data_IF_798769898263
#
_entry.id   IF_798769898263
#
_cell.length_a   1.000
_cell.length_b   1.000
_cell.length_c   1.000
_cell.angle_alpha   90.00
_cell.angle_beta   90.00
_cell.angle_gamma   90.00
#
_symmetry.space_group_name_H-M   'P 1'
#
loop_
_entity.id
_entity.type
_entity.pdbx_description
1 polymer ?
#
# COMPACT_ATOMS: atom_id res chain seq x y z
N UNK A 1 67.34 -14.67 -22.28
CA UNK A 1 66.31 -14.03 -22.25
C UNK A 1 65.03 -15.19 -21.64
N UNK A 2 64.48 -14.62 -20.60
CA UNK A 2 63.63 -15.62 -20.23
C UNK A 2 61.94 -15.08 -20.45
N UNK A 3 61.01 -15.40 -21.20
CA UNK A 3 59.66 -15.38 -21.51
C UNK A 3 58.96 -15.63 -20.04
N UNK A 4 58.33 -14.27 -19.64
CA UNK A 4 57.84 -13.86 -18.54
C UNK A 4 56.10 -14.18 -19.03
N UNK A 5 55.69 -15.55 -18.43
CA UNK A 5 54.30 -15.29 -19.19
C UNK A 5 53.49 -14.59 -17.98
N UNK A 6 52.44 -13.69 -18.11
CA UNK A 6 51.81 -13.41 -17.44
C UNK A 6 50.12 -13.59 -17.39
N UNK A 7 50.10 -14.54 -16.42
CA UNK A 7 48.44 -15.48 -16.44
C UNK A 7 47.62 -14.35 -15.75
N UNK A 8 46.06 -13.85 -16.37
CA UNK A 8 45.36 -13.37 -16.38
C UNK A 8 44.49 -13.79 -15.45
N UNK A 9 44.48 -13.78 -14.64
CA UNK A 9 43.13 -14.32 -13.43
C UNK A 9 42.02 -13.94 -14.10
N UNK A 10 40.76 -14.13 -14.60
CA UNK A 10 39.70 -13.35 -14.85
C UNK A 10 39.04 -13.78 -13.32
N UNK A 11 39.01 -13.10 -12.60
CA UNK A 11 37.79 -13.23 -11.46
C UNK A 11 36.22 -12.60 -11.90
N UNK A 12 35.52 -14.10 -12.58
CA UNK A 12 34.17 -14.20 -12.84
C UNK A 12 33.44 -13.60 -11.69
N UNK A 13 33.32 -12.48 -10.88
CA UNK A 13 32.42 -11.72 -9.92
C UNK A 13 31.07 -12.23 -10.51
N UNK A 14 30.40 -14.00 -9.82
CA UNK A 14 29.01 -13.70 -10.29
C UNK A 14 28.37 -12.40 -9.01
N UNK A 15 27.63 -11.52 -9.95
CA UNK A 15 26.79 -10.40 -9.20
C UNK A 15 25.65 -11.19 -8.77
N UNK A 16 25.39 -11.89 -7.89
CA UNK A 16 24.30 -12.41 -7.36
C UNK A 16 22.98 -11.28 -6.55
N UNK A 17 22.21 -10.97 -7.62
CA UNK A 17 21.44 -9.57 -7.50
C UNK A 17 20.15 -9.50 -6.20
N UNK A 18 20.83 -9.95 -5.15
CA UNK A 18 19.74 -10.16 -4.07
C UNK A 18 18.75 -8.94 -4.54
N UNK A 19 17.76 -9.14 -5.40
CA UNK A 19 16.98 -7.32 -5.26
C UNK A 19 16.31 -7.42 -4.19
N UNK A 20 16.44 -6.69 -3.17
CA UNK A 20 15.94 -6.02 -2.10
C UNK A 20 14.68 -5.53 -2.21
N UNK A 21 13.43 -5.69 -2.16
CA UNK A 21 12.36 -5.63 -2.04
C UNK A 21 12.51 -4.18 -1.07
N UNK A 22 12.65 -3.20 -1.42
CA UNK A 22 12.57 -1.71 -0.25
C UNK A 22 11.28 -1.01 -0.50
N UNK A 23 10.40 -2.08 0.76
CA UNK A 23 9.36 -0.96 1.18
C UNK A 23 9.84 -0.23 2.09
N UNK A 24 9.00 0.70 2.35
CA UNK A 24 9.49 1.81 3.50
C UNK A 24 9.42 1.22 4.87
N UNK A 25 10.13 1.56 5.75
CA UNK A 25 10.64 0.46 7.40
C UNK A 25 9.62 1.44 7.74
N UNK A 26 8.55 0.46 8.56
CA UNK A 26 7.23 0.47 9.43
C UNK A 26 8.20 0.90 11.06
N UNK A 27 7.67 2.04 11.47
CA UNK A 27 8.11 1.96 13.11
C UNK A 27 6.74 1.45 13.71
N UNK A 28 7.42 0.78 14.70
CA UNK A 28 6.11 0.61 16.18
C UNK A 28 6.43 0.64 16.82
N UNK A 29 5.30 1.50 17.89
CA UNK A 29 5.22 2.37 19.09
C UNK A 29 6.86 3.09 19.59
N UNK A 30 7.48 3.14 18.44
CA UNK A 30 9.03 4.50 18.20
C UNK A 30 9.84 3.15 18.94
N UNK A 31 9.63 2.01 19.29
CA UNK A 31 11.01 1.43 19.62
C UNK A 31 11.39 0.59 18.51
N UNK A 32 10.38 -0.01 18.35
CA UNK A 32 11.42 -0.74 16.71
C UNK A 32 11.17 -0.69 15.14
N UNK A 33 11.91 -0.70 14.27
CA UNK A 33 12.04 -0.30 12.86
C UNK A 33 12.37 -1.56 12.16
N UNK A 34 11.09 -2.21 11.45
CA UNK A 34 11.05 -3.40 10.48
C UNK A 34 11.53 -2.76 8.80
N UNK A 35 12.29 -3.06 8.34
CA UNK A 35 12.89 -2.74 7.22
C UNK A 35 11.34 -2.82 5.89
N UNK A 36 10.54 -3.88 6.35
CA UNK A 36 9.43 -4.14 5.83
C UNK A 36 8.86 -5.22 6.56
N UNK A 37 7.54 -5.41 6.61
CA UNK A 37 6.36 -6.12 7.06
C UNK A 37 5.84 -7.22 6.09
N UNK A 38 6.03 -7.13 4.62
CA UNK A 38 6.07 -7.99 3.75
C UNK A 38 6.87 -8.33 3.05
N UNK A 39 7.09 -9.48 2.33
CA UNK A 39 7.85 -9.97 1.55
C UNK A 39 6.90 -10.69 0.45
N UNK A 40 7.51 -10.06 -0.69
CA UNK A 40 6.98 -10.80 -1.81
C UNK A 40 7.89 -11.54 -2.61
N UNK A 41 7.34 -13.39 -2.80
CA UNK A 41 8.82 -13.88 -3.68
C UNK A 41 7.82 -13.73 -5.24
N UNK A 42 7.01 -13.12 -5.58
CA UNK A 42 6.39 -13.06 -6.80
C UNK A 42 6.51 -14.85 -7.36
N UNK A 43 6.38 -14.69 -8.63
CA UNK A 43 5.98 -16.25 -8.99
C UNK A 43 7.11 -17.16 -9.22
N UNK A 44 7.54 -18.12 -8.71
CA UNK A 44 8.21 -19.07 -8.45
C UNK A 44 7.49 -20.76 -8.91
N UNK A 45 8.86 -21.31 -9.68
CA UNK A 45 8.51 -22.62 -9.75
C UNK A 45 8.46 -23.80 -8.52
N UNK A 46 7.62 -24.92 -8.60
CA UNK A 46 7.44 -25.61 -7.62
C UNK A 46 8.70 -26.46 -7.61
N UNK A 47 9.33 -26.73 -8.85
CA UNK A 47 10.67 -27.49 -9.21
C UNK A 47 11.83 -26.33 -8.89
N UNK A 48 11.61 -24.89 -8.17
CA UNK A 48 12.84 -24.26 -7.48
C UNK A 48 13.22 -24.45 -6.00
N UNK A 49 11.91 -25.46 -5.70
CA UNK A 49 12.90 -25.65 -3.87
C UNK A 49 12.00 -24.68 -2.92
N UNK A 50 12.47 -24.57 -1.88
CA UNK A 50 12.17 -23.51 -0.53
C UNK A 50 12.92 -22.69 -1.08
N UNK A 51 12.00 -21.15 -0.85
CA UNK A 51 12.49 -19.77 -0.73
C UNK A 51 12.48 -18.90 0.57
N UNK A 52 13.74 -18.81 0.82
CA UNK A 52 14.15 -18.27 2.42
C UNK A 52 14.25 -16.65 1.81
N UNK A 53 13.77 -15.37 2.80
CA UNK A 53 13.74 -14.36 2.83
C UNK A 53 14.18 -13.62 4.54
N UNK A 54 14.58 -12.74 4.59
CA UNK A 54 14.71 -12.02 5.92
C UNK A 54 14.12 -10.95 6.25
N UNK A 55 13.58 -10.52 7.16
CA UNK A 55 12.94 -9.18 7.80
C UNK A 55 14.11 -8.59 8.95
N UNK A 56 14.63 -7.06 8.99
CA UNK A 56 14.97 -6.79 9.64
C UNK A 56 14.65 -5.64 10.91
N UNK A 57 14.84 -5.88 11.52
CA UNK A 57 14.02 -4.85 12.83
C UNK A 57 15.15 -4.02 13.70
N UNK A 58 15.55 -2.99 13.47
CA UNK A 58 16.44 -2.30 14.26
C UNK A 58 16.15 -1.59 15.21
N UNK A 59 16.47 -1.35 16.55
CA UNK A 59 16.05 -0.63 17.80
C UNK A 59 16.00 0.55 17.54
N UNK A 60 14.93 1.38 17.19
CA UNK A 60 15.09 3.14 17.84
C UNK A 60 14.48 3.40 19.11
N UNK A 61 14.65 2.88 19.85
CA UNK A 61 13.80 3.05 21.38
C UNK A 61 15.33 2.92 22.42
N UNK A 62 14.95 3.36 23.47
CA UNK A 62 16.48 4.13 24.30
C UNK A 62 16.52 2.82 24.99
N UNK A 63 16.03 1.44 24.92
CA UNK A 63 16.32 0.36 25.75
C UNK A 63 16.16 -0.86 25.32
N UNK A 64 17.26 -1.55 25.36
CA UNK A 64 17.92 -2.82 24.51
C UNK A 64 16.28 -3.66 24.36
N UNK A 65 15.49 -4.58 23.18
CA UNK A 65 14.51 -5.19 23.01
C UNK A 65 15.47 -6.71 22.97
N UNK A 66 14.10 -8.00 23.50
CA UNK A 66 14.77 -9.27 22.81
C UNK A 66 13.33 -9.52 21.78
N UNK A 67 13.79 -10.36 20.81
CA UNK A 67 12.67 -11.11 20.14
C UNK A 67 12.54 -12.48 20.59
N UNK A 68 11.42 -12.61 21.57
CA UNK A 68 11.13 -13.65 22.10
C UNK A 68 10.19 -14.80 21.51
N UNK A 69 9.79 -14.51 20.44
CA UNK A 69 9.32 -15.54 19.80
C UNK A 69 8.74 -15.29 18.54
N UNK A 70 9.19 -16.53 17.41
CA UNK A 70 8.30 -15.90 16.01
C UNK A 70 7.26 -17.02 15.89
N UNK A 71 6.14 -16.92 15.56
CA UNK A 71 5.52 -18.08 15.68
C UNK A 71 4.74 -18.17 14.26
N UNK A 72 4.88 -18.72 13.26
CA UNK A 72 4.55 -19.22 12.27
C UNK A 72 2.88 -19.34 12.42
N UNK A 73 2.11 -18.69 11.07
CA UNK A 73 1.04 -19.48 10.61
C UNK A 73 0.48 -21.07 10.12
N UNK A 74 1.62 -21.80 9.67
CA UNK A 74 1.88 -22.80 9.22
C UNK A 74 2.86 -23.58 9.78
N UNK A 75 2.88 -25.11 9.43
CA UNK A 75 4.23 -25.71 9.34
C UNK A 75 4.95 -25.76 7.91
N UNK A 76 4.72 -25.33 7.19
CA UNK A 76 5.14 -24.98 6.00
C UNK A 76 6.00 -24.14 6.38
N UNK A 77 6.49 -23.57 7.08
CA UNK A 77 7.26 -22.58 7.18
C UNK A 77 8.52 -21.96 8.31
N UNK A 78 9.68 -22.52 8.00
CA UNK A 78 10.61 -22.70 8.89
C UNK A 78 11.19 -20.92 9.42
N UNK A 79 11.21 -20.79 10.77
CA UNK A 79 11.41 -19.29 11.29
C UNK A 79 13.18 -19.51 12.19
N UNK A 80 13.76 -18.72 11.96
CA UNK A 80 14.82 -18.48 12.78
C UNK A 80 15.13 -16.67 12.85
N UNK A 81 15.13 -16.71 14.43
CA UNK A 81 15.64 -15.01 14.67
C UNK A 81 16.89 -15.05 15.80
N UNK A 82 17.49 -13.46 15.66
CA UNK A 82 18.48 -13.01 16.43
C UNK A 82 17.82 -13.65 18.43
N UNK A 83 18.51 -13.80 19.25
CA UNK A 83 17.89 -14.33 19.96
C UNK A 83 18.76 -13.46 21.44
N UNK A 84 19.85 -12.65 21.08
CA UNK A 84 20.47 -11.83 22.03
C UNK A 84 19.71 -10.35 22.13
N UNK A 85 19.72 -10.11 23.41
CA UNK A 85 19.02 -8.87 23.36
C UNK A 85 19.94 -7.60 22.13
N UNK A 86 18.64 -6.83 21.34
CA UNK A 86 18.77 -6.16 20.60
C UNK A 86 19.24 -4.62 20.83
N UNK A 87 20.09 -4.41 21.33
CA UNK A 87 20.72 -2.60 21.72
C UNK A 87 19.82 -1.41 21.06
N UNK A 88 19.91 0.20 21.66
CA UNK A 88 19.71 0.95 20.86
C UNK A 88 20.79 1.00 19.71
N UNK A 89 20.19 1.10 18.61
CA UNK A 89 20.65 1.47 16.81
C UNK A 89 20.93 -0.15 16.28
N UNK A 90 21.37 -0.60 17.53
CA UNK A 90 21.75 -1.94 16.40
C UNK A 90 20.47 -2.61 15.71
N UNK A 91 20.38 -3.92 15.16
CA UNK A 91 19.91 -4.92 14.39
C UNK A 91 19.53 -5.78 14.73
N UNK A 92 18.22 -6.72 14.88
CA UNK A 92 18.03 -7.96 14.60
C UNK A 92 17.59 -8.30 13.58
N UNK A 93 17.86 -9.81 13.16
CA UNK A 93 17.28 -10.74 11.70
C UNK A 93 16.31 -11.63 12.21
N UNK A 94 14.95 -11.63 11.70
CA UNK A 94 14.19 -12.75 11.55
C UNK A 94 14.22 -13.69 10.20
N UNK A 95 14.99 -14.44 10.09
CA UNK A 95 14.43 -15.53 8.44
C UNK A 95 13.77 -16.84 8.44
N UNK A 96 13.10 -16.90 7.47
CA UNK A 96 11.77 -17.53 7.54
C UNK A 96 12.17 -17.73 5.74
N UNK A 97 11.90 -19.21 6.32
CA UNK A 97 12.39 -20.31 4.76
C UNK A 97 11.05 -21.33 4.69
N UNK A 98 10.41 -20.49 3.21
CA UNK A 98 9.03 -21.26 2.70
C UNK A 98 9.24 -22.91 2.00
N UNK A 99 8.63 -23.24 2.78
CA UNK A 99 8.54 -24.74 1.51
C UNK A 99 7.46 -24.94 0.86
N UNK A 100 7.59 -25.18 -0.45
CA UNK A 100 6.74 -25.03 -1.57
C UNK A 100 6.24 -26.30 -1.99
N UNK A 101 6.26 -27.45 -0.93
CA UNK A 101 6.02 -28.89 -1.22
C UNK A 101 4.69 -29.28 -1.25
N UNK A 102 3.59 -28.29 -0.84
CA UNK A 102 2.17 -28.37 -0.88
C UNK A 102 1.42 -28.51 -2.20
N UNK A 103 2.53 -27.65 -3.65
CA UNK A 103 2.31 -27.78 -4.57
C UNK A 103 1.98 -26.15 -5.49
N UNK A 104 1.21 -26.10 -6.61
CA UNK A 104 1.55 -25.26 -6.97
C UNK A 104 0.16 -23.98 -6.68
N UNK A 105 0.26 -22.88 -5.72
CA UNK A 105 -0.72 -22.04 -5.74
C UNK A 105 -0.65 -20.89 -5.29
N UNK A 106 -0.78 -19.84 -5.37
CA UNK A 106 -0.84 -18.67 -4.51
C UNK A 106 -0.74 -18.82 -3.20
N UNK A 107 0.14 -18.28 -2.14
CA UNK A 107 0.10 -18.31 -1.03
C UNK A 107 0.16 -17.11 -0.09
N UNK A 108 -0.79 -16.66 1.18
CA UNK A 108 0.13 -15.68 1.99
C UNK A 108 0.27 -16.27 3.55
N UNK A 109 1.57 -16.34 4.49
CA UNK A 109 1.22 -17.41 5.32
C UNK A 109 1.79 -15.87 6.05
N UNK A 110 1.56 -16.02 7.37
CA UNK A 110 2.15 -15.16 8.70
C UNK A 110 3.23 -15.17 9.55
N UNK A 111 4.01 -14.76 9.78
CA UNK A 111 4.75 -14.44 11.68
C UNK A 111 4.10 -13.50 12.44
N UNK A 112 4.06 -14.13 13.60
CA UNK A 112 3.28 -13.45 14.46
C UNK A 112 5.24 -13.01 15.45
N UNK A 113 5.34 -11.79 15.69
CA UNK A 113 6.27 -11.53 16.17
C UNK A 113 6.30 -11.00 17.51
N UNK A 114 7.03 -11.68 18.36
CA UNK A 114 6.98 -10.77 19.95
C UNK A 114 8.01 -10.55 20.23
N UNK A 115 8.18 -8.70 20.54
CA UNK A 115 9.11 -8.16 21.12
C UNK A 115 8.71 -7.71 22.49
N UNK A 116 9.94 -7.80 23.46
CA UNK A 116 9.71 -7.16 24.46
C UNK A 116 9.85 -5.73 24.41
N UNK A 117 8.74 -4.90 25.43
CA UNK A 117 8.60 -3.30 25.42
C UNK A 117 8.12 -3.19 24.27
N UNK A 118 7.11 -3.91 23.53
CA UNK A 118 5.80 -3.54 22.61
C UNK A 118 4.40 -4.13 23.19
N UNK A 119 3.54 -3.75 22.97
CA UNK A 119 2.48 -4.33 24.03
C UNK A 119 1.59 -4.74 22.79
N UNK A 120 1.77 -5.17 21.62
CA UNK A 120 1.06 -5.77 20.50
C UNK A 120 2.54 -6.64 20.08
N UNK A 121 2.02 -7.76 19.20
CA UNK A 121 2.95 -8.51 18.39
C UNK A 121 3.11 -7.70 17.13
N UNK A 122 3.69 -7.79 16.25
CA UNK A 122 4.01 -7.61 15.16
C UNK A 122 3.96 -8.82 13.85
N UNK A 123 3.07 -8.26 13.04
CA UNK A 123 2.59 -9.31 11.98
C UNK A 123 3.31 -8.93 10.50
N UNK A 124 4.62 -10.40 10.42
CA UNK A 124 4.62 -10.06 9.20
C UNK A 124 4.51 -11.32 7.74
N UNK A 125 4.46 -10.73 6.54
CA UNK A 125 3.66 -11.52 5.71
C UNK A 125 4.32 -11.70 5.04
N UNK A 126 4.51 -13.00 4.16
CA UNK A 126 5.24 -13.60 3.20
C UNK A 126 4.34 -14.21 2.21
N UNK A 127 4.26 -14.14 1.07
CA UNK A 127 3.51 -14.17 0.34
C UNK A 127 4.19 -13.75 -1.34
N UNK A 128 3.27 -14.91 -2.02
CA UNK A 128 4.07 -15.70 -3.43
C UNK A 128 3.34 -16.42 -4.49
N UNK A 129 3.49 -16.50 -5.41
CA UNK A 129 2.15 -17.83 -6.71
C UNK A 129 3.60 -19.25 -6.86
N UNK A 130 3.44 -20.21 -6.53
CA UNK A 130 3.95 -21.14 -6.59
C UNK A 130 3.55 -21.60 -7.79
N UNK A 131 3.81 -22.45 -9.02
CA UNK A 131 3.58 -22.33 -10.55
C UNK A 131 4.35 -23.70 -10.62
N UNK A 132 3.78 -24.64 -11.61
CA UNK A 132 4.52 -25.69 -12.45
C UNK A 132 5.10 -25.63 -13.56
N UNK A 133 4.63 -24.15 -13.95
CA UNK A 133 5.36 -23.78 -15.51
C UNK A 133 5.44 -22.35 -15.17
N UNK A 134 6.71 -22.01 -15.60
CA UNK A 134 6.72 -21.09 -16.14
C UNK A 134 6.40 -19.97 -16.55
N UNK A 135 5.42 -18.93 -16.31
CA UNK A 135 3.82 -18.00 -17.46
C UNK A 135 4.92 -16.72 -18.10
N UNK A 136 4.70 -16.74 -19.43
CA UNK A 136 5.31 -16.17 -20.28
C UNK A 136 5.08 -14.46 -19.55
N UNK A 137 5.73 -13.62 -19.65
CA UNK A 137 5.77 -12.66 -19.09
C UNK A 137 4.67 -11.47 -19.84
N UNK A 138 3.85 -11.95 -20.99
CA UNK A 138 2.40 -11.55 -21.40
C UNK A 138 1.64 -11.81 -20.53
N UNK A 139 1.54 -12.71 -20.43
CA UNK A 139 0.24 -12.99 -18.88
C UNK A 139 0.56 -12.86 -17.68
N UNK A 140 1.50 -12.40 -16.93
CA UNK A 140 1.85 -11.92 -15.96
C UNK A 140 1.59 -10.62 -15.56
N UNK A 141 1.93 -9.65 -17.41
CA UNK A 141 1.78 -8.23 -17.08
C UNK A 141 0.26 -8.01 -18.73
N UNK A 142 -0.40 -8.40 -18.23
CA UNK A 142 -1.53 -8.46 -19.49
C UNK A 142 -2.25 -7.00 -19.47
N UNK A 143 -2.01 -6.08 -19.78
CA UNK A 143 -2.12 -4.35 -19.83
C UNK A 143 -0.52 -4.00 -20.82
N UNK A 144 -0.89 -3.99 -21.36
CA UNK A 144 0.30 -3.66 -22.67
C UNK A 144 -0.14 -2.16 -23.09
N UNK A 145 1.39 -1.65 -23.29
CA UNK A 145 1.48 0.07 -23.94
C UNK A 145 2.66 0.00 -24.62
N UNK A 146 2.38 -0.19 -25.87
CA UNK A 146 3.60 -0.56 -26.70
C UNK A 146 4.13 -1.82 -26.42
N UNK A 147 5.40 -1.95 -25.76
CA UNK A 147 6.49 -2.92 -25.81
C UNK A 147 6.47 -2.97 -23.94
N UNK A 148 5.45 -1.93 -23.45
CA UNK A 148 5.80 -2.35 -22.10
C UNK A 148 4.29 -2.95 -21.54
N UNK A 149 4.91 -3.78 -20.38
CA UNK A 149 3.89 -4.62 -19.90
C UNK A 149 3.29 -4.16 -18.39
N UNK A 150 2.70 -4.35 -17.75
CA UNK A 150 2.01 -3.69 -17.05
C UNK A 150 0.90 -4.77 -15.66
N UNK A 151 0.72 -5.11 -15.34
CA UNK A 151 -0.38 -5.66 -14.26
C UNK A 151 -2.00 -5.02 -14.42
N UNK A 152 -1.41 -3.37 -13.82
CA UNK A 152 -3.15 -2.76 -13.48
C UNK A 152 -2.68 -0.81 -14.13
N UNK A 153 -3.10 0.12 -14.56
CA UNK A 153 -3.42 1.41 -14.66
C UNK A 153 -3.39 2.02 -13.84
N UNK A 154 -3.78 1.81 -12.61
CA UNK A 154 -4.23 2.39 -11.84
C UNK A 154 -3.41 2.14 -10.48
N UNK A 155 -2.77 2.88 -9.75
CA UNK A 155 -1.92 2.54 -8.78
C UNK A 155 -2.24 3.17 -7.13
N UNK A 156 -2.25 2.82 -6.29
CA UNK A 156 -2.80 2.95 -4.92
C UNK A 156 -1.36 3.46 -4.28
N UNK A 157 -1.40 4.54 -3.70
CA UNK A 157 0.15 5.49 -3.47
C UNK A 157 -0.39 5.09 -1.80
N UNK A 158 -1.57 5.06 -1.79
CA UNK A 158 -2.13 5.24 0.21
C UNK A 158 -2.13 6.52 0.77
N UNK A 159 -1.90 6.03 2.39
CA UNK A 159 -2.33 7.46 2.56
C UNK A 159 -1.05 8.88 3.29
N UNK A 160 -1.12 9.82 3.01
CA UNK A 160 0.20 10.70 3.28
C UNK A 160 -0.46 11.68 4.16
N UNK A 161 0.12 12.11 4.89
CA UNK A 161 0.56 13.42 6.15
C UNK A 161 -0.14 14.99 5.33
N UNK A 162 -0.53 15.58 5.91
CA UNK A 162 -0.33 17.02 4.65
C UNK A 162 0.85 17.47 4.60
N UNK A 163 1.02 17.60 3.63
CA UNK A 163 2.70 18.72 3.07
C UNK A 163 3.68 17.06 3.02
N UNK A 164 3.48 16.07 3.33
CA UNK A 164 4.12 15.03 3.68
C UNK A 164 4.20 14.06 2.03
N UNK A 165 5.23 13.43 1.76
CA UNK A 165 5.16 12.90 0.28
C UNK A 165 5.42 11.10 0.69
N UNK A 166 4.94 10.37 -0.22
CA UNK A 166 4.98 8.98 -0.30
C UNK A 166 5.52 8.61 -1.41
N UNK A 167 5.86 7.86 -1.79
CA UNK A 167 6.64 6.91 -2.74
C UNK A 167 6.14 5.21 -2.74
N UNK A 168 5.98 4.42 -3.78
CA UNK A 168 5.49 3.36 -3.98
C UNK A 168 5.66 2.77 -5.63
N UNK A 169 5.84 1.39 -5.86
CA UNK A 169 6.46 0.63 -6.83
C UNK A 169 5.42 0.08 -7.70
N UNK A 170 5.16 -0.37 -8.82
CA UNK A 170 4.95 -1.42 -9.55
C UNK A 170 5.84 -2.14 -10.51
N UNK A 171 6.19 -3.36 -10.66
CA UNK A 171 6.73 -3.98 -11.34
C UNK A 171 6.10 -3.86 -12.79
N UNK A 172 6.94 -4.06 -13.74
CA UNK A 172 7.11 -4.13 -14.94
C UNK A 172 7.49 -4.52 -15.95
N UNK A 173 7.21 -5.33 -17.01
CA UNK A 173 8.16 -5.87 -17.97
C UNK A 173 8.14 -4.77 -19.33
N UNK A 174 9.34 -5.45 -19.86
CA UNK A 174 9.28 -5.06 -21.14
C UNK A 174 9.34 -6.41 -22.43
N UNK A 175 8.53 -6.45 -22.86
CA UNK A 175 7.75 -7.91 -23.55
C UNK A 175 8.11 -7.60 -25.12
N UNK A 176 9.52 -6.12 -25.58
CA UNK A 176 9.57 -6.23 -26.82
C UNK A 176 10.66 -6.94 -26.93
N UNK A 177 11.78 -6.95 -28.10
CA UNK A 177 12.94 -7.43 -28.59
C UNK A 177 14.31 -6.75 -27.98
N UNK A 178 14.06 -5.76 -27.80
CA UNK A 178 14.95 -4.58 -27.84
C UNK A 178 14.77 -3.73 -26.62
N UNK A 179 16.27 -3.53 -25.62
CA UNK A 179 15.98 -2.52 -24.71
C UNK A 179 15.07 -1.21 -24.49
N UNK A 180 13.88 -1.21 -23.46
CA UNK A 180 12.89 -0.50 -23.42
C UNK A 180 13.51 0.72 -22.24
N UNK A 181 13.39 1.83 -22.97
CA UNK A 181 13.36 2.82 -22.18
C UNK A 181 12.06 3.98 -21.97
N UNK A 182 11.55 4.29 -20.79
CA UNK A 182 9.97 4.71 -20.94
C UNK A 182 10.25 6.00 -20.00
N UNK A 183 9.53 7.08 -21.07
CA UNK A 183 9.67 8.11 -20.82
C UNK A 183 7.98 8.75 -20.06
N UNK A 184 7.71 10.07 -19.52
CA UNK A 184 6.62 10.49 -19.23
C UNK A 184 6.17 11.55 -19.27
N UNK A 185 4.80 11.76 -20.04
CA UNK A 185 4.67 13.32 -20.16
C UNK A 185 3.11 13.71 -19.54
N UNK A 186 3.19 15.19 -19.47
CA UNK A 186 1.09 15.12 -18.78
C UNK A 186 1.50 14.70 -17.71
N UNK A 187 2.38 14.46 -16.49
CA UNK A 187 2.84 14.47 -15.15
C UNK A 187 2.43 15.08 -14.25
N UNK A 188 0.69 15.31 -13.70
CA UNK A 188 0.57 16.18 -12.74
C UNK A 188 1.21 16.41 -11.78
N UNK A 189 1.32 17.69 -11.66
CA UNK A 189 1.83 18.68 -10.23
C UNK A 189 1.76 17.95 -9.04
N UNK A 190 2.74 17.80 -8.27
CA UNK A 190 3.03 16.60 -6.94
C UNK A 190 3.04 15.59 -7.42
N UNK A 191 3.31 14.89 -8.55
CA UNK A 191 3.53 13.53 -9.01
C UNK A 191 4.76 13.42 -9.59
N UNK A 192 6.04 12.58 -9.29
CA UNK A 192 6.68 12.06 -10.08
C UNK A 192 6.72 10.62 -10.32
N UNK A 193 6.78 10.51 -11.51
CA UNK A 193 7.19 8.95 -12.31
C UNK A 193 8.71 8.42 -12.79
N UNK A 194 9.02 7.45 -12.82
CA UNK A 194 10.28 6.81 -13.60
C UNK A 194 10.08 5.68 -13.39
N UNK A 195 10.49 4.96 -14.33
CA UNK A 195 11.43 3.37 -14.24
C UNK A 195 12.44 2.86 -13.90
N UNK A 196 12.94 1.97 -13.17
CA UNK A 196 13.94 1.59 -12.73
C UNK A 196 14.30 0.08 -12.87
N UNK A 197 15.27 -0.35 -13.71
CA UNK A 197 16.28 0.16 -14.31
C UNK A 197 16.14 1.32 -15.49
N UNK A 198 16.87 2.10 -15.92
CA UNK A 198 16.03 3.50 -17.34
C UNK A 198 16.03 2.69 -18.46
N UNK A 199 16.32 1.66 -18.45
CA UNK A 199 16.76 0.67 -19.74
C UNK A 199 16.39 -0.63 -18.85
N UNK A 200 15.03 -1.06 -19.49
CA UNK A 200 14.81 -2.10 -19.00
C UNK A 200 15.26 -3.33 -20.46
N UNK A 201 15.88 -4.77 -19.90
CA UNK A 201 16.49 -5.38 -21.35
C UNK A 201 15.38 -6.09 -21.71
N UNK A 202 15.36 -6.72 -22.85
CA UNK A 202 14.67 -7.17 -23.52
C UNK A 202 14.09 -8.41 -22.59
N UNK A 203 12.99 -8.79 -22.67
CA UNK A 203 11.76 -9.98 -21.68
C UNK A 203 12.78 -9.66 -20.51
N UNK A 204 13.34 -8.52 -19.81
CA UNK A 204 13.12 -8.20 -18.49
C UNK A 204 12.17 -7.90 -18.00
N UNK A 205 12.67 -7.22 -16.62
CA UNK A 205 11.64 -6.60 -15.95
C UNK A 205 12.14 -5.59 -14.97
N UNK A 206 11.46 -4.24 -14.86
CA UNK A 206 11.92 -3.21 -13.96
C UNK A 206 10.55 -2.75 -12.85
N UNK A 207 11.29 -1.71 -12.30
CA UNK A 207 9.95 -1.33 -11.48
C UNK A 207 9.96 0.17 -11.90
N UNK A 208 8.52 0.54 -11.79
CA UNK A 208 7.76 2.00 -12.18
C UNK A 208 7.08 2.41 -10.91
N UNK A 209 8.15 3.29 -10.52
CA UNK A 209 8.52 3.88 -9.03
C UNK A 209 7.33 5.14 -9.01
N UNK A 210 6.72 5.81 -8.45
CA UNK A 210 6.04 6.76 -8.36
C UNK A 210 5.67 7.46 -6.92
N UNK A 211 6.04 8.52 -6.80
CA UNK A 211 6.37 9.95 -5.76
C UNK A 211 5.05 10.36 -5.76
N UNK A 212 4.39 10.97 -4.76
CA UNK A 212 3.61 11.58 -4.83
C UNK A 212 3.73 12.62 -3.05
N UNK A 213 3.84 14.46 -3.29
CA UNK A 213 4.01 15.18 -2.41
C UNK A 213 2.82 15.31 -2.36
N UNK A 214 1.68 15.49 -1.08
CA UNK A 214 0.58 15.78 -0.71
C UNK A 214 0.69 17.54 -0.62
N UNK A 215 -0.46 18.27 -1.58
CA UNK A 215 -0.41 19.48 -1.36
C UNK A 215 -1.23 20.03 0.05
N UNK A 216 -0.88 21.09 0.74
CA UNK A 216 -1.42 21.07 1.83
C UNK A 216 -2.93 22.08 1.93
N UNK A 217 -3.58 22.03 0.50
CA UNK A 217 -4.69 22.14 0.54
C UNK A 217 -5.48 21.15 0.25
N UNK A 218 -5.43 20.12 0.08
CA UNK A 218 -5.81 18.66 -0.75
C UNK A 218 -6.01 17.61 0.63
N UNK A 219 -7.37 17.43 0.77
CA UNK A 219 -7.94 16.51 1.86
C UNK A 219 -8.28 15.60 0.71
N UNK A 220 -8.33 14.07 1.55
CA UNK A 220 -9.17 12.78 1.28
C UNK A 220 -8.21 11.96 0.26
N UNK A 221 -8.89 11.84 -0.83
CA UNK A 221 -8.43 10.84 -2.10
C UNK A 221 -8.17 12.04 -3.22
N UNK A 222 -7.30 11.72 -3.85
CA UNK A 222 -6.48 12.86 -4.93
C UNK A 222 -6.15 11.90 -5.93
N UNK A 223 -6.21 12.04 -7.01
CA UNK A 223 -6.46 11.66 -8.12
C UNK A 223 -4.91 11.97 -9.20
N UNK A 224 -4.06 11.62 -9.81
CA UNK A 224 -2.76 11.74 -10.48
C UNK A 224 -2.87 11.23 -11.62
N UNK A 225 -1.86 11.79 -12.44
CA UNK A 225 -1.94 10.88 -14.06
C UNK A 225 -0.43 11.56 -14.57
N UNK A 226 -0.27 10.09 -15.23
CA UNK A 226 1.07 10.46 -15.93
C UNK A 226 0.70 9.78 -17.22
N UNK A 227 1.48 10.29 -18.33
CA UNK A 227 0.99 9.49 -19.79
C UNK A 227 2.53 9.10 -19.86
N UNK A 228 2.68 7.74 -20.46
CA UNK A 228 3.76 6.97 -20.69
C UNK A 228 4.38 7.28 -22.02
N UNK A 229 5.70 7.50 -22.22
CA UNK A 229 5.55 6.89 -23.99
C UNK A 229 6.93 6.33 -23.92
N UNK A 230 6.17 4.75 -24.56
CA UNK A 230 6.61 3.74 -24.93
C UNK A 230 6.82 3.50 -26.64
N UNK A 231 8.08 3.11 -26.61
CA UNK A 231 8.25 3.20 -28.32
C UNK A 231 8.08 4.34 -29.08
N UNK A 232 8.14 5.55 -28.87
CA UNK A 232 8.18 6.71 -29.54
C UNK A 232 6.56 7.22 -29.57
N UNK A 233 5.85 6.57 -28.70
CA UNK A 233 4.23 6.62 -29.03
C UNK A 233 3.72 6.89 -27.18
N UNK A 234 3.03 7.56 -27.61
CA UNK A 234 2.21 7.91 -26.01
C UNK A 234 1.15 7.06 -26.11
N UNK A 235 0.88 6.20 -24.99
CA UNK A 235 -0.12 5.11 -24.34
C UNK A 235 -1.08 5.87 -23.74
N UNK A 236 -2.16 4.91 -23.20
CA UNK A 236 -3.00 6.01 -21.88
C UNK A 236 -2.52 6.34 -20.73
N UNK A 237 -3.46 7.28 -20.24
CA UNK A 237 -2.29 7.85 -18.76
C UNK A 237 -2.95 6.61 -18.09
N UNK A 238 -1.45 6.60 -16.96
CA UNK A 238 -1.91 5.66 -15.79
C UNK A 238 -2.18 6.32 -14.86
N UNK A 239 -3.39 5.80 -14.23
CA UNK A 239 -3.66 6.93 -12.89
C UNK A 239 -3.41 6.20 -11.18
N UNK A 240 -3.02 7.70 -10.80
CA UNK A 240 -2.35 7.27 -9.25
C UNK A 240 -3.14 8.13 -8.33
N UNK A 241 -3.17 7.17 -7.08
CA UNK A 241 -4.23 8.14 -6.49
C UNK A 241 -3.56 7.84 -4.80
N UNK A 242 -3.72 9.02 -3.90
CA UNK A 242 -3.20 9.23 -2.32
C UNK A 242 -4.47 9.51 -1.51
N UNK A 243 -4.65 9.04 -0.46
CA UNK A 243 -5.24 10.14 0.71
C UNK A 243 -4.55 10.68 1.39
N UNK A 244 -4.89 12.18 1.48
CA UNK A 244 -4.46 13.18 2.34
C UNK A 244 -5.14 13.01 3.40
N UNK A 245 -4.58 13.12 4.60
CA UNK A 245 -5.01 13.10 6.09
C UNK A 245 -4.27 14.13 6.47
N UNK A 246 -4.49 15.19 7.94
CA UNK A 246 -3.84 15.83 8.73
C UNK A 246 -2.77 15.26 8.64
N UNK A 247 -1.79 15.86 9.88
CA UNK A 247 -0.20 15.38 10.11
C UNK A 247 -0.67 15.68 11.84
N UNK A 248 -0.83 14.87 12.76
CA UNK A 248 -0.97 14.53 13.88
C UNK A 248 0.60 13.97 14.83
N UNK A 249 1.82 14.17 14.29
CA UNK A 249 2.69 13.75 14.68
C UNK A 249 3.24 14.51 15.71
N UNK A 250 3.20 15.88 15.68
CA UNK A 250 3.20 16.80 16.41
C UNK A 250 2.77 17.09 17.95
N UNK A 251 1.59 16.36 18.00
CA UNK A 251 0.68 16.36 19.18
C UNK A 251 1.06 15.27 20.46
N UNK A 252 1.07 16.35 21.41
CA UNK A 252 0.85 15.93 23.00
C UNK A 252 -0.28 14.44 23.07
N UNK A 253 0.62 13.73 24.51
CA UNK A 253 -1.17 12.73 24.71
C UNK A 253 -2.25 13.68 25.42
N UNK A 254 -1.90 15.09 25.74
CA UNK A 254 -3.06 15.15 26.18
C UNK A 254 -4.03 16.14 24.86
N UNK A 255 -3.18 16.61 23.99
CA UNK A 255 -3.89 17.25 22.87
C UNK A 255 -4.32 16.16 22.00
N UNK A 256 -4.30 15.14 22.10
CA UNK A 256 -4.92 14.27 21.55
C UNK A 256 -6.22 13.74 22.15
N UNK A 257 -6.10 13.89 23.74
CA UNK A 257 -7.02 13.37 24.39
C UNK A 257 -8.34 14.65 24.09
N UNK A 258 -7.81 15.66 23.98
CA UNK A 258 -8.81 17.12 24.12
C UNK A 258 -9.13 17.57 23.09
N UNK A 259 -8.76 15.92 21.63
CA UNK A 259 -8.90 16.30 20.43
C UNK A 259 -10.53 16.24 19.85
N UNK A 260 -11.12 16.77 18.72
CA UNK A 260 -12.63 16.32 18.39
C UNK A 260 -12.11 14.80 18.57
N UNK A 261 -13.37 14.26 18.00
CA UNK A 261 -14.30 12.94 18.22
C UNK A 261 -14.92 12.46 17.29
N UNK A 262 -15.00 12.31 16.06
CA UNK A 262 -16.66 11.88 15.35
C UNK A 262 -17.11 10.59 15.67
N UNK A 263 -18.18 10.56 15.91
CA UNK A 263 -19.09 9.61 16.01
C UNK A 263 -20.25 9.62 15.27
N UNK A 264 -20.35 9.09 14.56
CA UNK A 264 -21.85 8.26 13.50
C UNK A 264 -22.57 7.51 14.25
N UNK A 265 -24.32 8.15 14.54
CA UNK A 265 -25.13 7.05 15.06
C UNK A 265 -25.42 5.91 14.87
N UNK A 266 -25.33 5.91 13.63
CA UNK A 266 -25.07 4.62 12.29
C UNK A 266 -24.34 4.67 11.77
N UNK A 267 -23.24 3.92 11.30
CA UNK A 267 -22.50 3.99 10.07
C UNK A 267 -22.98 3.65 8.50
N UNK A 268 -24.29 3.21 8.71
CA UNK A 268 -24.93 2.34 7.55
C UNK A 268 -26.11 2.78 7.85
N UNK A 269 -26.81 3.13 6.50
CA UNK A 269 -27.70 3.26 5.72
C UNK A 269 -27.81 2.21 4.77
N UNK A 270 -29.28 2.22 5.11
CA UNK A 270 -29.45 0.56 3.79
C UNK A 270 -31.44 1.68 3.16
N UNK A 271 -31.05 1.35 2.19
CA UNK A 271 -32.13 1.80 1.32
C UNK A 271 -33.12 0.52 0.88
N UNK A 272 -32.98 -0.69 1.07
CA UNK A 272 -33.53 -1.93 0.71
C UNK A 272 -33.68 -2.07 -0.59
N UNK A 273 -34.56 -2.90 -0.66
CA UNK A 273 -34.83 -3.09 -2.77
C UNK A 273 -35.29 -1.84 -3.15
N UNK A 274 -34.77 -1.29 -4.49
CA UNK A 274 -35.49 -0.58 -4.93
C UNK A 274 -35.02 -0.48 -6.89
N UNK A 275 -36.07 -0.39 -7.42
CA UNK A 275 -36.36 -0.06 -8.85
C UNK A 275 -35.31 1.38 -9.15
N UNK A 276 -34.25 0.73 -10.15
CA UNK A 276 -33.23 1.55 -11.00
C UNK A 276 -33.96 2.50 -11.32
N UNK A 277 -33.38 3.95 -10.68
CA UNK A 277 -33.88 5.37 -10.96
C UNK A 277 -34.42 6.28 -10.41
N UNK A 278 -34.97 5.13 -8.97
CA UNK A 278 -35.41 5.99 -7.60
C UNK A 278 -34.78 6.81 -6.98
N UNK A 279 -34.80 7.98 -6.68
CA UNK A 279 -33.34 8.43 -5.74
C UNK A 279 -33.72 8.31 -4.89
N UNK A 280 -32.47 7.93 -3.99
CA UNK A 280 -32.20 7.82 -2.29
C UNK A 280 -31.33 9.40 -1.78
N UNK A 281 -31.64 9.39 -0.59
CA UNK A 281 -30.84 10.70 0.30
C UNK A 281 -30.84 9.90 1.15
N UNK A 282 -29.25 9.13 1.41
CA UNK A 282 -28.74 8.85 2.37
C UNK A 282 -28.47 9.52 3.60
N UNK A 283 -28.87 9.31 4.83
CA UNK A 283 -28.71 10.73 6.34
C UNK A 283 -27.91 10.16 7.40
N UNK A 284 -27.20 10.71 7.85
CA UNK A 284 -25.90 10.45 8.52
C UNK A 284 -26.15 11.15 9.70
N UNK A 285 -26.54 11.05 11.28
CA UNK A 285 -26.77 11.86 12.22
C UNK A 285 -24.81 11.37 12.83
N UNK A 286 -24.11 12.90 13.11
CA UNK A 286 -22.69 13.07 13.52
C UNK A 286 -22.76 13.58 14.86
N UNK A 287 -21.96 13.24 15.19
CA UNK A 287 -21.52 14.02 16.61
C UNK A 287 -20.21 13.93 16.76
N UNK A 288 -19.68 15.13 17.51
CA UNK A 288 -18.36 15.43 18.13
C UNK A 288 -18.78 14.79 19.70
N UNK A 289 -18.04 13.97 19.58
CA UNK A 289 -17.99 13.41 21.77
C UNK A 289 -16.46 14.06 21.90
N UNK A 290 -15.54 14.80 21.78
CA UNK A 290 -14.56 15.12 21.67
C UNK A 290 -15.09 17.05 22.62
N UNK A 291 -13.73 17.21 22.83
CA UNK A 291 -13.72 18.26 23.55
C UNK A 291 -12.87 19.74 22.75
N UNK A 292 -12.73 19.43 21.48
CA UNK A 292 -11.94 20.40 20.37
C UNK A 292 -13.36 20.23 19.13
N UNK A 293 -13.42 21.22 18.62
CA UNK A 293 -14.04 21.44 17.50
C UNK A 293 -13.57 20.80 16.68
N UNK A 294 -15.11 19.82 16.02
CA UNK A 294 -14.62 18.84 14.52
C UNK A 294 -14.54 19.53 13.13
N UNK A 295 -14.11 19.26 12.32
CA UNK A 295 -13.63 19.73 11.04
C UNK A 295 -13.42 18.46 10.40
N UNK A 296 -15.35 18.04 9.18
CA UNK A 296 -14.85 17.27 8.43
C UNK A 296 -14.21 18.37 7.15
N UNK A 297 -13.06 17.63 6.69
CA UNK A 297 -12.44 18.17 5.20
C UNK A 297 -13.01 17.59 4.07
N UNK A 298 -13.14 16.71 3.59
CA UNK A 298 -14.14 16.15 2.55
C UNK A 298 -14.28 14.76 2.92
N UNK A 299 -15.68 14.63 2.23
CA UNK A 299 -15.95 13.12 1.78
C UNK A 299 -16.00 12.92 0.47
N UNK A 300 -15.36 11.66 0.21
CA UNK A 300 -15.03 11.08 -1.05
C UNK A 300 -16.00 9.69 -1.15
N UNK A 301 -16.88 9.69 -2.25
CA UNK A 301 -17.63 8.41 -2.49
C UNK A 301 -16.86 7.46 -3.34
N UNK A 302 -16.64 6.11 -3.02
CA UNK A 302 -15.94 4.95 -4.03
C UNK A 302 -17.04 4.92 -5.25
N UNK A 303 -17.82 5.45 -5.33
CA UNK A 303 -19.08 5.06 -6.53
C UNK A 303 -19.67 6.04 -6.58
N UNK A 304 -19.31 6.56 -8.37
CA UNK A 304 -19.71 7.70 -8.76
C UNK A 304 -21.60 8.06 -8.60
N UNK A 305 -22.05 7.18 -8.57
CA UNK A 305 -23.66 7.31 -8.40
C UNK A 305 -23.80 8.18 -6.82
N UNK A 306 -22.90 8.06 -5.80
CA UNK A 306 -22.93 9.02 -4.86
C UNK A 306 -22.61 10.27 -4.45
N UNK A 307 -23.27 11.25 -4.97
CA UNK A 307 -23.14 12.29 -4.40
C UNK A 307 -22.43 13.23 -2.73
N UNK A 308 -21.92 13.17 -2.07
CA UNK A 308 -21.62 13.98 -0.93
C UNK A 308 -22.51 15.32 -0.56
N UNK A 309 -23.11 15.63 0.02
CA UNK A 309 -23.69 16.68 0.55
C UNK A 309 -22.87 17.66 1.25
N UNK A 310 -23.16 18.85 1.57
CA UNK A 310 -22.56 19.90 2.90
C UNK A 310 -22.17 19.11 3.67
N UNK A 311 -20.61 19.12 4.32
CA UNK A 311 -19.97 18.64 5.52
C UNK A 311 -20.21 19.83 6.82
N UNK A 312 -21.11 19.09 7.51
CA UNK A 312 -21.01 19.75 9.34
C UNK A 312 -19.80 19.82 9.84
N UNK A 313 -19.83 21.63 10.56
CA UNK A 313 -18.63 21.85 11.64
C UNK A 313 -19.58 21.85 12.72
N UNK A 314 -18.72 20.97 13.72
CA UNK A 314 -19.37 20.20 15.20
C UNK A 314 -18.35 20.86 15.87
N UNK A 315 -19.50 21.82 17.01
CA UNK A 315 -18.28 22.10 17.99
C UNK A 315 -18.62 20.99 19.55
N UNK A 316 -17.79 21.09 20.57
CA UNK A 316 -17.96 19.87 20.93
C UNK A 316 -19.29 19.79 21.39
N UNK A 317 -19.83 18.56 21.91
CA UNK A 317 -20.59 18.04 22.07
C UNK A 317 -22.23 18.09 21.06
N UNK A 318 -21.59 19.21 19.99
CA UNK A 318 -22.86 18.93 19.26
C UNK A 318 -23.04 17.77 18.18
N UNK A 319 -24.35 17.83 17.68
CA UNK A 319 -24.66 16.77 16.90
C UNK A 319 -25.06 17.65 15.15
N UNK A 320 -25.06 17.09 14.12
CA UNK A 320 -25.38 17.56 13.04
C UNK A 320 -25.23 16.73 12.19
N UNK A 321 -26.14 16.89 10.91
CA UNK A 321 -26.77 15.54 10.06
C UNK A 321 -25.54 16.01 8.88
N UNK A 322 -25.14 14.67 7.72
CA UNK A 322 -24.63 14.56 6.63
C UNK A 322 -25.37 14.06 5.82
N UNK A 323 -25.56 14.34 4.62
CA UNK A 323 -26.32 13.70 3.59
C UNK A 323 -25.81 13.47 2.59
N UNK A 324 -26.15 12.36 1.71
CA UNK A 324 -25.24 12.01 0.69
C UNK A 324 -26.35 11.27 -0.81
N UNK A 325 -26.12 12.13 -1.45
CA UNK A 325 -27.51 12.14 -2.49
C UNK A 325 -26.78 10.67 -3.85
N UNK A 326 -27.97 9.44 -3.65
CA UNK A 326 -27.25 8.42 -4.66
C UNK A 326 -28.21 8.57 -5.83
N UNK A 327 -27.94 8.32 -6.66
CA UNK A 327 -28.24 8.56 -8.05
C UNK A 327 -28.50 6.64 -8.73
N UNK A 328 -29.82 5.94 -8.52
CA UNK A 328 -29.37 4.63 -8.49
C UNK A 328 -30.21 3.65 -10.28
N UNK A 329 -29.68 5.10 -11.05
CA UNK A 329 -29.77 4.68 -12.05
C UNK A 329 -28.46 4.28 -12.77
N UNK A 330 -27.45 4.97 -11.82
CA UNK A 330 -26.29 4.32 -12.33
C UNK A 330 -25.80 3.38 -11.81
N UNK A 331 -26.40 2.44 -10.78
CA UNK A 331 -26.26 1.65 -10.36
C UNK A 331 -26.24 0.28 -11.10
N UNK A 332 -25.87 -0.71 -10.58
CA UNK A 332 -25.91 -2.04 -11.47
C UNK A 332 -27.40 -2.76 -10.69
N UNK A 333 -27.64 -3.63 -11.39
CA UNK A 333 -28.75 -4.25 -10.87
C UNK A 333 -27.97 -5.33 -9.58
N UNK A 334 -28.60 -5.95 -8.88
CA UNK A 334 -28.40 -6.51 -7.79
C UNK A 334 -27.47 -5.94 -6.78
N UNK A 335 -26.67 -6.30 -5.50
CA UNK A 335 -26.45 -5.81 -4.28
C UNK A 335 -25.72 -4.51 -3.68
N UNK A 336 -25.51 -3.41 -3.47
CA UNK A 336 -25.30 -2.36 -3.94
C UNK A 336 -24.53 -2.62 -2.39
N UNK A 337 -22.67 -1.71 -2.39
CA UNK A 337 -22.29 -1.22 -1.12
C UNK A 337 -21.54 0.15 -1.76
N UNK A 338 -21.78 1.27 -1.43
CA UNK A 338 -21.14 2.30 -1.33
C UNK A 338 -20.74 2.61 -0.17
N UNK A 339 -19.31 3.17 -0.47
CA UNK A 339 -18.84 3.50 0.87
C UNK A 339 -17.96 5.47 0.70
N UNK A 340 -18.46 5.88 1.69
CA UNK A 340 -18.52 7.32 2.16
C UNK A 340 -17.03 7.47 2.82
N UNK A 341 -16.04 8.05 2.79
CA UNK A 341 -14.86 8.13 3.37
C UNK A 341 -14.76 9.92 3.88
N UNK A 342 -15.14 9.95 5.07
CA UNK A 342 -14.42 11.38 5.41
C UNK A 342 -13.29 11.34 6.18
N UNK A 343 -12.85 12.82 5.79
CA UNK A 343 -11.32 13.10 6.43
C UNK A 343 -11.49 13.94 7.24
N UNK A 344 -11.28 14.12 8.55
CA UNK A 344 -11.15 14.43 9.51
C UNK A 344 -9.93 14.73 9.90
N UNK A 345 -9.90 16.59 11.27
CA UNK A 345 -9.29 16.81 12.00
C UNK A 345 -9.02 16.02 13.54
N UNK A 346 -9.69 14.67 13.20
CA UNK A 346 -9.33 13.95 15.01
C UNK A 346 -8.10 12.76 14.54
N UNK A 347 -7.21 13.28 15.55
CA UNK A 347 -6.18 12.23 15.79
C UNK A 347 -6.38 10.81 15.97
N UNK A 348 -7.73 10.67 16.51
CA UNK A 348 -8.29 9.15 16.69
C UNK A 348 -9.03 8.35 15.84
N UNK A 349 -9.84 9.80 14.84
CA UNK A 349 -10.56 8.98 13.83
C UNK A 349 -10.31 9.92 12.32
N UNK A 350 -8.78 9.81 11.99
CA UNK A 350 -8.45 10.92 11.00
C UNK A 350 -9.70 10.36 9.56
N UNK A 351 -9.88 9.38 9.65
CA UNK A 351 -10.87 8.42 8.68
C UNK A 351 -12.42 8.60 9.12
N UNK A 352 -13.01 8.79 8.52
CA UNK A 352 -14.52 7.94 8.91
C UNK A 352 -15.26 6.88 8.18
N UNK A 353 -15.55 5.71 7.76
CA UNK A 353 -16.33 5.23 6.68
C UNK A 353 -17.71 5.21 7.29
N UNK A 354 -18.49 5.69 6.30
CA UNK A 354 -20.08 5.32 6.55
C UNK A 354 -20.19 4.97 4.79
N UNK A 355 -21.23 4.25 5.06
CA UNK A 355 -21.82 2.98 4.25
C UNK A 355 -23.14 2.91 3.70
N UNK A 356 -23.54 3.09 2.54
CA UNK A 356 -24.74 2.83 2.17
C UNK A 356 -25.16 1.68 1.27
N UNK A 357 -25.68 0.63 1.43
CA UNK A 357 -26.16 -0.40 1.03
C UNK A 357 -28.05 -0.62 0.52
N UNK A 358 -27.81 -1.35 -0.06
CA UNK A 358 -29.26 -1.95 -0.36
C UNK A 358 -29.41 -3.01 -2.02
N UNK A 359 -30.47 -3.34 -2.68
CA UNK A 359 -30.14 -3.86 -3.61
C UNK A 359 -31.22 -3.36 -4.96
N UNK A 360 -30.62 -3.46 -6.53
CA UNK A 360 -31.35 -2.70 -7.18
C UNK A 360 -31.80 -3.91 -7.76
N UNK A 361 -33.46 -4.11 -8.83
CA UNK A 361 -34.28 -4.74 -9.09
C UNK A 361 -34.23 -4.13 -10.87
#
# INVERSE_FOLDING_TARGET
MKKLAIYLLAAVLSITGTFAQTGKPVEVEGIAQFDKVVHDFGDFLLSDGPKSCEFTVKNIGDRPFAIMQVVSSCGCTDVTWTKTPVKEGEKGVISATYSNDQGAYPFEKTLTVYITSLNKPVILRLRGNVTEKKKPLAELYPVHIGSLGMKETVFKVGNINQGGERSDFAMVANLGKSPLKVTFRNVSANLTVRVEPESIPAGGTGKLIYTVKSDRNLWGKNWYKATPVVDGKAGEALQFWAFTKEDFTGLSKEQKEKAAQPMAEASTYNFGVLKAGKPVEAVFNLKNEGKSALKLYKADADNPAATPGQLPSLAPGAKGTFKVKVDTSKLPKGEVLIIVTLTTNSPLRPIVNLFISGAIE
#
